data_IF_466463497309
#
_entry.id   IF_466463497309
#
_cell.length_a   1.000
_cell.length_b   1.000
_cell.length_c   1.000
_cell.angle_alpha   90.00
_cell.angle_beta   90.00
_cell.angle_gamma   90.00
#
_symmetry.space_group_name_H-M   'P 1'
#
loop_
_entity.id
_entity.type
_entity.pdbx_description
1 polymer ?
#
# COMPACT_ATOMS: atom_id res chain seq x y z
N UNK A 1 -20.06 20.19 5.72
CA UNK A 1 -19.44 19.39 6.62
C UNK A 1 -19.52 17.88 5.53
N UNK A 2 -18.92 17.33 4.73
CA UNK A 2 -19.17 16.22 3.83
C UNK A 2 -19.82 14.60 4.76
N UNK A 3 -18.82 14.45 5.94
CA UNK A 3 -18.92 13.77 6.50
C UNK A 3 -19.74 13.69 8.14
N UNK A 4 -20.44 15.11 8.72
CA UNK A 4 -20.77 15.16 9.75
C UNK A 4 -20.31 14.88 11.08
N UNK A 5 -19.01 14.41 11.25
CA UNK A 5 -17.63 14.28 12.18
C UNK A 5 -17.90 14.99 13.11
N UNK A 6 -17.44 14.40 14.23
CA UNK A 6 -17.12 15.42 15.72
C UNK A 6 -16.46 16.63 15.50
N UNK A 7 -16.74 17.88 16.19
CA UNK A 7 -15.70 19.13 15.53
C UNK A 7 -14.51 18.87 16.97
N UNK A 8 -14.64 17.39 18.02
CA UNK A 8 -13.26 17.35 18.24
C UNK A 8 -12.29 16.08 17.77
N UNK A 9 -12.94 15.55 16.61
CA UNK A 9 -12.17 14.44 16.37
C UNK A 9 -10.91 15.09 15.90
N UNK A 10 -9.35 14.01 16.63
CA UNK A 10 -8.18 14.22 16.76
C UNK A 10 -7.60 14.31 14.87
N UNK A 11 -6.63 14.91 14.04
CA UNK A 11 -6.91 14.97 12.74
C UNK A 11 -5.33 14.70 12.52
N UNK A 12 -4.74 14.01 11.61
CA UNK A 12 -3.60 14.56 11.54
C UNK A 12 -3.72 14.08 9.27
N UNK A 13 -2.71 15.41 9.13
CA UNK A 13 -2.70 14.93 7.74
C UNK A 13 -1.44 14.94 7.07
N UNK A 14 -1.64 13.98 6.12
CA UNK A 14 -0.22 13.60 5.38
C UNK A 14 -0.50 14.09 4.32
N UNK A 15 0.20 15.38 3.59
CA UNK A 15 0.43 15.63 2.19
C UNK A 15 1.45 15.12 1.71
N UNK A 16 1.60 14.78 0.33
CA UNK A 16 2.68 14.72 -0.74
C UNK A 16 3.58 13.64 0.04
N UNK A 17 2.94 12.25 0.60
CA UNK A 17 4.15 11.46 0.57
C UNK A 17 4.42 10.47 0.08
N UNK A 18 3.52 9.81 -1.19
CA UNK A 18 3.69 9.73 -2.30
C UNK A 18 2.90 7.77 -1.87
N UNK A 19 3.54 7.10 -2.74
CA UNK A 19 2.78 5.65 -3.28
C UNK A 19 2.73 4.63 -1.33
N UNK A 20 3.95 5.26 -0.77
CA UNK A 20 4.41 4.11 0.02
C UNK A 20 3.39 4.42 1.86
N UNK A 21 2.73 5.69 1.16
CA UNK A 21 1.71 6.61 1.92
C UNK A 21 0.54 5.16 3.04
N UNK A 22 0.27 4.38 1.77
CA UNK A 22 -0.82 3.79 2.27
C UNK A 22 -0.30 2.96 3.64
N UNK A 23 0.90 2.29 3.34
CA UNK A 23 1.59 1.99 4.67
C UNK A 23 1.50 2.70 6.15
N UNK A 24 2.09 4.05 5.69
CA UNK A 24 1.94 5.19 6.81
C UNK A 24 1.08 4.97 7.56
N UNK A 25 0.09 5.63 6.68
CA UNK A 25 -1.26 5.50 7.39
C UNK A 25 -1.95 4.46 8.47
N UNK A 26 -1.45 3.33 7.70
CA UNK A 26 -1.75 1.97 8.46
C UNK A 26 -0.99 1.79 10.04
N UNK A 27 0.41 2.33 9.60
CA UNK A 27 1.26 2.39 11.05
C UNK A 27 0.91 3.37 12.10
N UNK A 28 0.47 4.44 11.29
CA UNK A 28 -0.27 5.36 12.54
C UNK A 28 -1.62 5.15 12.87
N UNK A 29 -2.59 4.50 12.39
CA UNK A 29 -3.62 4.21 12.68
C UNK A 29 -3.66 3.29 13.95
N UNK A 30 -2.32 2.37 13.63
CA UNK A 30 -2.46 1.18 14.74
C UNK A 30 -1.83 1.99 15.86
N UNK A 31 -0.94 2.89 16.31
CA UNK A 31 0.04 3.85 17.22
C UNK A 31 -1.23 4.52 17.54
N UNK A 32 -2.47 5.12 17.07
CA UNK A 32 -3.16 6.03 17.62
C UNK A 32 -4.80 4.68 18.29
N UNK A 33 -4.64 3.82 17.70
CA UNK A 33 -5.63 2.32 17.71
C UNK A 33 -5.73 2.12 19.50
N UNK A 34 -3.92 1.81 19.51
CA UNK A 34 -3.65 0.75 20.29
C UNK A 34 -3.48 1.86 21.88
N UNK A 35 -2.70 2.87 21.68
CA UNK A 35 -3.22 3.70 22.64
C UNK A 35 -3.71 4.40 23.01
N UNK A 36 -5.22 4.64 22.40
CA UNK A 36 -6.19 5.59 22.86
C UNK A 36 -7.72 4.25 23.70
N UNK A 37 -7.71 3.95 24.53
CA UNK A 37 -8.52 3.15 24.67
C UNK A 37 -10.30 3.34 24.01
N UNK A 38 -10.93 3.04 23.56
CA UNK A 38 -12.56 2.62 22.82
C UNK A 38 -12.16 4.37 21.52
N UNK A 39 -10.86 4.01 21.11
CA UNK A 39 -10.62 5.04 19.66
C UNK A 39 -11.06 4.21 18.40
N UNK A 40 -11.47 4.53 17.39
CA UNK A 40 -11.77 4.36 16.03
C UNK A 40 -11.25 5.33 15.45
N UNK A 41 -10.40 4.82 14.51
CA UNK A 41 -9.21 5.80 13.53
C UNK A 41 -10.18 5.85 12.43
N UNK A 42 -10.70 6.79 11.41
CA UNK A 42 -11.03 6.57 9.72
C UNK A 42 -9.92 6.82 9.34
N UNK A 43 -9.67 5.87 8.55
CA UNK A 43 -8.38 6.02 7.47
C UNK A 43 -8.81 6.61 6.16
N UNK A 44 -8.29 7.58 5.22
CA UNK A 44 -8.65 7.94 3.78
C UNK A 44 -7.33 7.94 3.47
N UNK A 45 -7.10 7.40 2.25
CA UNK A 45 -6.33 7.68 1.63
C UNK A 45 -7.51 8.23 -0.02
N UNK A 46 -6.74 9.23 -0.85
CA UNK A 46 -7.59 9.46 -2.01
C UNK A 46 -6.89 10.81 -2.99
N UNK A 47 -6.76 10.01 -4.05
CA UNK A 47 -5.55 10.56 -5.02
C UNK A 47 -6.55 10.56 -6.33
N UNK A 48 -5.88 12.10 -6.99
CA UNK A 48 -6.33 12.15 -7.96
C UNK A 48 -5.59 13.28 -9.11
N UNK A 49 -5.31 12.18 -10.13
CA UNK A 49 -4.01 12.22 -11.22
C UNK A 49 -4.28 14.02 -11.89
N UNK A 50 -5.04 14.50 -11.77
CA UNK A 50 -5.15 15.86 -12.31
C UNK A 50 -4.11 16.94 -11.98
N UNK A 51 -3.12 16.54 -10.30
CA UNK A 51 -2.15 17.23 -10.14
C UNK A 51 -0.85 16.72 -11.46
N UNK A 52 -0.89 15.37 -11.97
CA UNK A 52 0.18 15.25 -12.45
C UNK A 52 0.06 14.60 -13.83
N UNK A 53 -1.57 15.22 -14.54
CA UNK A 53 -1.68 14.96 -16.12
C UNK A 53 -0.79 16.27 -16.73
N UNK A 54 -0.38 15.26 -17.86
CA UNK A 54 0.33 16.37 -18.61
C UNK A 54 0.57 15.70 -19.98
N UNK A 55 0.76 16.78 -20.91
CA UNK A 55 1.02 16.21 -21.99
C UNK A 55 2.75 15.73 -22.41
N UNK A 56 2.77 14.79 -23.35
CA UNK A 56 4.34 13.91 -23.00
C UNK A 56 5.54 15.24 -23.53
N UNK A 57 6.99 14.64 -24.05
CA UNK A 57 7.75 15.17 -24.43
C UNK A 57 8.58 13.77 -24.25
N UNK A 58 9.55 14.03 -25.79
CA UNK A 58 10.47 12.96 -25.82
C UNK A 58 11.90 13.57 -24.76
N UNK A 59 11.97 14.22 -24.06
CA UNK A 59 12.82 14.63 -23.32
C UNK A 59 12.78 13.94 -22.00
N UNK A 60 11.31 13.24 -21.68
CA UNK A 60 10.32 12.88 -19.96
C UNK A 60 9.83 11.58 -20.40
N UNK A 61 10.62 10.93 -20.79
CA UNK A 61 10.24 9.36 -21.18
C UNK A 61 9.68 8.82 -19.83
N UNK A 62 10.41 8.87 -18.33
CA UNK A 62 9.56 8.73 -17.43
C UNK A 62 8.26 9.07 -16.87
N UNK A 63 7.82 10.49 -17.26
CA UNK A 63 6.78 11.01 -16.92
C UNK A 63 5.62 10.06 -17.64
N UNK A 64 6.32 9.79 -19.10
CA UNK A 64 5.19 9.13 -20.07
C UNK A 64 4.52 7.55 -19.26
N UNK A 65 5.37 7.16 -18.63
CA UNK A 65 5.33 6.32 -17.74
C UNK A 65 4.07 6.19 -16.35
N UNK A 66 4.78 7.38 -15.74
CA UNK A 66 3.51 7.65 -15.05
C UNK A 66 1.60 7.76 -15.68
N UNK A 67 2.21 8.69 -16.77
CA UNK A 67 0.69 9.02 -17.81
C UNK A 67 0.53 7.58 -17.75
N UNK A 68 0.65 6.31 -18.06
CA UNK A 68 0.06 5.04 -18.41
C UNK A 68 -0.12 4.46 -17.34
N UNK A 69 0.42 4.16 -16.49
CA UNK A 69 0.18 3.99 -15.04
C UNK A 69 -0.93 4.40 -13.81
N UNK A 70 -0.47 5.96 -13.68
CA UNK A 70 -1.64 6.15 -12.37
C UNK A 70 -2.55 5.96 -12.88
N UNK A 71 -3.66 6.47 -11.96
CA UNK A 71 -5.04 6.26 -11.76
C UNK A 71 -5.85 6.76 -10.81
N UNK A 72 -7.07 7.23 -10.71
CA UNK A 72 -7.65 8.02 -9.51
C UNK A 72 -8.59 6.99 -8.85
N UNK A 73 -8.16 7.16 -7.33
CA UNK A 73 -9.01 6.43 -6.27
C UNK A 73 -9.10 6.65 -4.99
N UNK A 74 -9.97 6.37 -4.14
CA UNK A 74 -9.83 6.67 -2.54
C UNK A 74 -10.37 5.43 -2.40
N UNK A 75 -9.47 5.14 -0.82
CA UNK A 75 -9.84 3.74 0.00
C UNK A 75 -10.46 4.39 1.67
N UNK A 76 -11.27 4.37 2.13
CA UNK A 76 -10.80 3.96 3.56
C UNK A 76 -11.28 2.76 4.50
N UNK A 77 -10.35 3.40 6.04
CA UNK A 77 -10.77 1.92 6.51
C UNK A 77 -11.14 2.20 8.03
N UNK A 78 -11.68 1.66 8.80
CA UNK A 78 -11.50 1.93 10.16
C UNK A 78 -10.76 1.09 11.10
N UNK A 79 -9.90 1.37 11.92
CA UNK A 79 -8.96 0.64 12.68
C UNK A 79 -9.60 0.97 13.98
N UNK A 80 -9.37 0.20 14.60
CA UNK A 80 -9.64 0.01 16.31
C UNK A 80 -8.90 -1.38 17.16
N UNK A 81 -8.80 -1.22 18.15
CA UNK A 81 -7.92 -2.10 19.23
C UNK A 81 -9.17 -2.61 19.79
N UNK A 82 -9.60 -3.26 20.66
CA UNK A 82 -10.46 -4.14 21.70
C UNK A 82 -12.01 -4.44 20.90
N UNK A 83 -11.66 -5.29 19.84
CA UNK A 83 -13.31 -5.33 19.02
C UNK A 83 -14.63 -5.82 20.21
N UNK A 84 -15.66 -4.47 19.93
CA UNK A 84 -17.16 -5.13 20.60
C UNK A 84 -17.52 -6.41 19.16
N UNK A 85 -16.98 -7.73 19.44
CA UNK A 85 -17.44 -8.40 18.50
C UNK A 85 -19.10 -8.82 18.47
N UNK A 86 -19.59 -7.92 19.51
CA UNK A 86 -21.44 -7.99 19.27
C UNK A 86 -21.70 -7.11 17.83
N UNK A 87 -21.12 -6.33 17.11
CA UNK A 87 -21.50 -5.63 16.58
C UNK A 87 -20.14 -5.08 15.42
N UNK A 88 -18.92 -5.27 15.64
CA UNK A 88 -17.75 -5.31 14.97
C UNK A 88 -17.31 -6.74 14.22
N UNK A 89 -16.68 -6.78 13.27
CA UNK A 89 -16.09 -7.97 12.71
C UNK A 89 -14.54 -7.71 12.16
N UNK A 90 -13.98 -8.09 13.18
CA UNK A 90 -12.08 -8.21 12.51
C UNK A 90 -12.00 -8.45 11.15
N UNK A 91 -11.54 -7.33 10.46
CA UNK A 91 -11.08 -8.32 8.89
C UNK A 91 -9.32 -8.35 9.05
N UNK A 92 -8.35 -7.53 9.44
CA UNK A 92 -7.64 -8.03 9.64
C UNK A 92 -6.54 -7.62 11.00
N UNK A 93 -5.53 -7.71 11.52
CA UNK A 93 -4.53 -7.12 12.59
C UNK A 93 -3.37 -6.89 11.84
N UNK A 94 -2.94 -5.52 12.28
CA UNK A 94 -1.85 -4.89 12.51
C UNK A 94 -0.82 -5.11 13.32
N UNK A 95 -0.15 -6.30 13.50
CA UNK A 95 0.79 -6.79 14.50
C UNK A 95 2.20 -6.03 14.28
N UNK A 96 2.93 -5.48 13.17
CA UNK A 96 4.15 -4.91 13.53
C UNK A 96 3.50 -3.69 12.22
N UNK A 97 4.62 -2.73 12.27
CA UNK A 97 4.95 -1.95 11.11
C UNK A 97 5.79 -1.11 11.36
N UNK A 98 6.41 -1.52 10.01
CA UNK A 98 8.15 -0.89 9.92
C UNK A 98 8.21 0.20 8.85
N UNK A 99 9.28 0.82 8.54
CA UNK A 99 9.76 1.58 7.42
C UNK A 99 11.33 1.66 7.70
N UNK A 100 11.85 1.64 6.36
CA UNK A 100 13.01 1.79 5.84
C UNK A 100 13.52 3.04 4.72
N UNK A 101 14.71 3.42 4.59
CA UNK A 101 15.07 4.21 3.36
C UNK A 101 16.21 2.79 2.74
N UNK A 102 16.36 2.32 1.66
CA UNK A 102 17.27 1.69 0.52
C UNK A 102 18.38 2.53 0.11
N UNK A 103 19.42 1.75 0.97
CA UNK A 103 21.11 2.09 0.61
C UNK A 103 20.93 2.53 -1.27
N UNK A 104 21.70 3.85 -1.23
CA UNK A 104 21.95 3.87 -2.23
C UNK A 104 20.87 4.35 -4.00
N UNK A 105 19.64 4.19 -2.96
CA UNK A 105 18.70 4.93 -3.89
C UNK A 105 17.91 6.48 -3.33
N UNK A 106 18.89 7.18 -3.50
CA UNK A 106 18.88 8.95 -3.42
C UNK A 106 18.33 9.25 -5.02
N UNK A 107 17.21 10.26 -4.86
CA UNK A 107 16.75 10.31 -6.47
C UNK A 107 16.37 9.02 -6.94
N UNK A 108 16.17 8.39 -6.99
CA UNK A 108 15.54 6.52 -7.41
C UNK A 108 13.56 7.48 -7.38
N UNK A 109 13.31 7.83 -6.85
CA UNK A 109 11.76 8.54 -7.30
C UNK A 109 11.68 9.94 -6.70
N UNK A 110 11.55 10.78 -7.32
CA UNK A 110 11.85 12.19 -6.95
C UNK A 110 10.48 13.08 -7.62
N UNK A 111 9.88 14.06 -6.73
CA UNK A 111 8.10 14.44 -7.04
C UNK A 111 8.69 16.03 -6.33
N UNK A 112 8.34 16.57 -7.68
CA UNK A 112 9.17 18.12 -7.88
C UNK A 112 7.40 18.77 -7.79
N UNK A 113 6.86 19.25 -6.55
CA UNK A 113 5.72 20.47 -7.19
C UNK A 113 6.25 21.68 -7.52
N UNK A 114 5.64 22.34 -8.62
CA UNK A 114 5.87 23.42 -9.61
C UNK A 114 4.35 24.14 -9.93
N UNK A 115 5.06 25.23 -10.75
CA UNK A 115 4.37 25.78 -11.22
C UNK A 115 3.46 25.30 -12.09
N UNK A 116 3.74 24.29 -12.95
CA UNK A 116 3.07 23.39 -13.62
C UNK A 116 2.37 22.22 -13.23
N UNK A 117 2.27 21.80 -11.83
CA UNK A 117 1.86 21.03 -11.02
C UNK A 117 2.78 19.74 -11.03
N UNK A 118 2.76 18.82 -10.07
CA UNK A 118 3.51 17.54 -9.70
C UNK A 118 4.14 16.87 -10.54
N UNK A 119 5.94 17.23 -10.94
CA UNK A 119 6.47 16.66 -12.06
C UNK A 119 7.23 15.58 -11.47
N UNK A 120 7.47 14.33 -11.59
CA UNK A 120 7.90 12.88 -11.24
C UNK A 120 9.36 12.66 -12.08
N UNK A 121 10.52 12.03 -11.08
CA UNK A 121 11.18 11.56 -12.12
C UNK A 121 11.85 9.84 -11.51
N UNK A 122 12.17 8.93 -12.10
CA UNK A 122 11.76 8.15 -12.30
C UNK A 122 13.33 7.03 -12.62
N UNK A 123 13.98 6.81 -11.71
CA UNK A 123 15.54 5.96 -12.27
C UNK A 123 14.74 4.38 -12.92
N UNK A 124 15.69 4.44 -13.95
CA UNK A 124 14.81 2.86 -14.88
C UNK A 124 14.87 1.74 -14.04
N UNK A 125 15.99 1.83 -12.93
CA UNK A 125 16.30 0.86 -12.26
C UNK A 125 15.54 0.63 -10.39
N UNK A 126 14.62 1.04 -10.65
CA UNK A 126 13.37 1.27 -9.04
C UNK A 126 13.36 -0.38 -8.68
N UNK A 127 13.26 -1.30 -9.62
CA UNK A 127 12.33 -2.63 -9.97
C UNK A 127 13.83 -3.38 -8.51
N UNK A 128 14.74 -2.95 -9.25
CA UNK A 128 15.94 -3.58 -8.83
C UNK A 128 16.49 -3.34 -7.76
N UNK A 129 16.05 -2.04 -7.28
CA UNK A 129 16.56 -1.10 -5.80
C UNK A 129 15.61 -2.07 -5.08
N UNK A 130 14.24 -2.01 -5.26
CA UNK A 130 13.38 -2.54 -4.42
C UNK A 130 13.44 -4.34 -4.24
N UNK A 131 13.77 -5.31 -4.80
CA UNK A 131 13.76 -6.49 -5.19
C UNK A 131 15.39 -6.75 -4.57
N UNK A 132 16.65 -6.11 -4.75
CA UNK A 132 17.68 -6.56 -4.00
C UNK A 132 17.44 -6.59 -2.39
N UNK A 133 16.38 -5.29 -1.71
CA UNK A 133 16.31 -4.55 -0.98
C UNK A 133 15.09 -5.70 0.44
N UNK A 134 14.18 -6.15 -0.31
CA UNK A 134 12.88 -6.43 0.02
C UNK A 134 13.21 -7.56 1.06
N UNK A 135 13.99 -8.81 0.40
CA UNK A 135 13.81 -10.16 1.98
C UNK A 135 14.92 -9.34 2.99
N UNK A 136 15.69 -8.21 2.87
CA UNK A 136 16.44 -7.72 4.56
C UNK A 136 14.81 -7.70 5.17
N UNK A 137 13.75 -6.83 4.68
CA UNK A 137 12.80 -6.02 5.23
C UNK A 137 12.12 -7.25 5.66
N UNK A 138 11.48 -8.31 4.96
CA UNK A 138 10.84 -9.35 5.30
C UNK A 138 11.45 -10.11 6.55
N UNK A 139 13.48 -10.17 6.39
CA UNK A 139 13.56 -10.63 7.60
C UNK A 139 13.63 -10.35 8.51
N UNK A 140 13.85 -9.40 9.03
CA UNK A 140 13.17 -8.23 10.17
C UNK A 140 12.16 -8.13 10.72
N UNK A 141 11.08 -7.74 9.67
CA UNK A 141 9.55 -7.89 10.12
C UNK A 141 9.26 -8.88 10.61
N UNK A 142 9.81 -10.70 10.11
CA UNK A 142 9.20 -11.74 10.52
C UNK A 142 10.47 -12.43 11.35
N UNK A 143 11.22 -12.51 11.44
CA UNK A 143 12.19 -13.59 12.44
C UNK A 143 12.02 -13.63 14.11
N UNK A 144 11.46 -12.21 14.46
CA UNK A 144 10.70 -12.19 15.91
C UNK A 144 9.53 -13.32 16.33
N UNK A 145 8.65 -13.20 15.25
CA UNK A 145 7.89 -14.69 14.98
C UNK A 145 8.06 -15.59 14.50
N UNK A 146 9.28 -16.51 14.03
CA UNK A 146 9.84 -17.41 13.54
C UNK A 146 9.49 -17.40 12.11
N UNK A 147 8.85 -16.63 11.59
CA UNK A 147 8.61 -17.06 9.70
C UNK A 147 9.75 -16.50 8.76
N UNK A 148 9.94 -17.99 7.82
CA UNK A 148 10.98 -17.56 6.91
C UNK A 148 10.49 -18.20 5.33
N UNK A 149 9.51 -18.66 5.57
CA UNK A 149 9.01 -18.99 4.04
C UNK A 149 8.13 -17.79 3.70
N UNK A 150 8.06 -16.98 2.61
CA UNK A 150 7.19 -16.19 2.40
C UNK A 150 6.08 -16.73 0.95
N UNK A 151 6.07 -17.87 1.07
CA UNK A 151 5.25 -18.84 0.26
C UNK A 151 3.72 -18.90 1.21
N UNK A 152 4.34 -18.89 3.07
CA UNK A 152 3.49 -19.27 3.90
C UNK A 152 2.28 -18.06 3.64
N UNK A 153 3.14 -17.12 4.02
CA UNK A 153 2.09 -15.44 4.07
C UNK A 153 1.60 -15.12 3.50
N UNK A 154 0.14 -14.69 3.06
CA UNK A 154 -0.70 -14.03 2.23
C UNK A 154 0.51 -12.08 1.58
N UNK A 155 -0.06 -11.73 0.74
CA UNK A 155 0.56 -10.23 0.08
C UNK A 155 0.17 -9.38 -0.09
N UNK A 156 0.60 -8.51 0.11
CA UNK A 156 -0.18 -7.18 -0.58
C UNK A 156 0.99 -6.05 -0.30
N UNK A 157 1.44 -6.11 -1.61
CA UNK A 157 2.30 -5.39 -2.33
C UNK A 157 2.05 -3.97 -2.88
N UNK A 158 2.62 -2.93 -2.69
CA UNK A 158 1.85 -1.50 -3.86
C UNK A 158 2.45 -2.15 -5.08
N UNK A 159 1.20 -1.92 -5.96
CA UNK A 159 1.89 -2.06 -7.28
C UNK A 159 2.16 -1.27 -7.83
N UNK A 160 3.31 -0.93 -7.67
CA UNK A 160 3.97 0.51 -8.46
C UNK A 160 4.34 0.64 -9.69
N UNK A 161 4.36 -0.38 -10.25
CA UNK A 161 4.41 -1.05 -12.09
C UNK A 161 4.71 -2.44 -11.89
N UNK A 162 4.10 -3.16 -12.70
CA UNK A 162 3.97 -4.51 -13.28
C UNK A 162 5.72 -5.11 -12.72
N UNK A 163 6.62 -4.69 -13.69
CA UNK A 163 8.29 -4.28 -13.37
C UNK A 163 8.59 -4.61 -11.99
N UNK A 164 7.79 -3.88 -10.88
CA UNK A 164 8.32 -4.21 -9.38
C UNK A 164 7.69 -5.14 -9.01
N UNK A 165 6.56 -6.09 -9.35
CA UNK A 165 6.14 -7.29 -8.86
C UNK A 165 6.67 -8.50 -9.21
N UNK A 166 6.95 -8.18 -10.84
CA UNK A 166 7.70 -9.12 -11.28
C UNK A 166 9.35 -9.88 -10.76
N UNK A 167 9.52 -8.55 -10.61
CA UNK A 167 11.07 -8.66 -9.40
C UNK A 167 10.87 -9.36 -8.10
N UNK A 168 10.10 -8.81 -7.65
CA UNK A 168 9.67 -9.07 -5.86
C UNK A 168 9.69 -10.74 -6.42
N UNK A 169 8.96 -11.50 -7.13
CA UNK A 169 8.28 -12.89 -7.26
C UNK A 169 9.40 -13.33 -7.38
N UNK A 170 10.00 -12.69 -8.39
CA UNK A 170 11.54 -13.91 -8.93
C UNK A 170 12.72 -13.90 -8.06
N UNK A 171 12.45 -12.71 -7.33
CA UNK A 171 13.47 -12.98 -6.12
C UNK A 171 13.42 -13.51 -5.27
N UNK A 172 12.04 -13.47 -4.58
CA UNK A 172 11.52 -14.47 -3.35
C UNK A 172 11.47 -15.73 -3.29
N UNK A 173 11.17 -15.97 -4.36
CA UNK A 173 10.25 -17.31 -5.38
C UNK A 173 9.27 -17.76 -4.90
N UNK A 174 8.28 -16.43 -5.17
CA UNK A 174 6.97 -16.54 -4.90
C UNK A 174 6.17 -17.31 -5.92
N UNK A 175 5.52 -17.95 -5.09
CA UNK A 175 4.01 -18.38 -6.15
C UNK A 175 3.42 -17.93 -6.75
N UNK A 176 2.93 -17.84 -8.20
CA UNK A 176 2.15 -16.75 -8.94
C UNK A 176 0.89 -16.49 -8.42
N UNK A 177 0.07 -17.21 -7.38
CA UNK A 177 -0.77 -16.72 -6.90
C UNK A 177 -0.90 -15.96 -5.76
N UNK A 178 0.69 -15.40 -5.20
CA UNK A 178 1.16 -14.64 -4.18
C UNK A 178 0.54 -13.66 -3.87
N UNK A 179 0.69 -12.86 -5.83
CA UNK A 179 0.38 -11.61 -6.15
C UNK A 179 -0.62 -11.19 -7.06
N UNK A 180 -1.76 -12.30 -7.33
CA UNK A 180 -2.75 -12.19 -7.12
C UNK A 180 -3.84 -10.65 -7.57
N UNK A 181 -4.22 -10.66 -6.21
CA UNK A 181 -4.98 -10.03 -5.80
C UNK A 181 -4.22 -8.72 -5.95
N UNK A 182 -2.94 -7.97 -5.73
CA UNK A 182 -2.14 -6.88 -6.05
C UNK A 182 -1.94 -6.77 -7.90
N UNK A 183 -2.02 -8.02 -8.53
CA UNK A 183 -2.22 -7.80 -10.30
C UNK A 183 -3.75 -7.43 -10.88
N UNK A 184 -4.34 -8.05 -10.34
CA UNK A 184 -5.89 -7.86 -10.32
C UNK A 184 -6.14 -6.10 -10.28
N UNK A 185 -5.83 -5.51 -8.82
CA UNK A 185 -5.89 -4.70 -8.82
C UNK A 185 -5.15 -3.20 -9.74
N UNK A 186 -4.01 -3.43 -9.99
CA UNK A 186 -3.31 -2.81 -11.10
C UNK A 186 -4.36 -2.94 -12.54
N UNK A 187 -4.42 -4.44 -12.33
CA UNK A 187 -5.51 -4.49 -13.78
C UNK A 187 -6.78 -3.49 -14.04
N UNK A 188 -7.32 -3.57 -12.97
CA UNK A 188 -8.60 -3.10 -13.11
C UNK A 188 -8.55 -1.19 -12.55
N UNK A 189 -7.59 -0.94 -11.84
CA UNK A 189 -7.52 0.62 -11.70
C UNK A 189 -5.94 0.93 -11.43
N UNK A 190 -5.23 0.34 -12.29
CA UNK A 190 -3.88 0.77 -12.44
C UNK A 190 -3.01 1.55 -10.91
N UNK A 191 -2.37 2.07 -10.77
CA UNK A 191 -1.88 2.77 -9.94
C UNK A 191 -2.22 4.01 -9.23
N UNK A 192 -3.15 3.65 -8.11
CA UNK A 192 -4.05 4.90 -7.28
C UNK A 192 -2.89 5.31 -6.20
N UNK A 193 -1.40 5.08 -6.40
CA UNK A 193 -0.95 5.54 -5.37
C UNK A 193 -1.25 5.01 -3.88
N UNK A 194 -1.18 6.08 -2.77
CA UNK A 194 -1.77 5.25 -1.72
C UNK A 194 -2.69 4.14 -1.17
N UNK A 195 -3.94 4.83 -2.39
CA UNK A 195 -4.56 4.16 -2.11
C UNK A 195 -5.09 2.29 -2.52
N UNK A 196 -3.92 2.13 -3.30
CA UNK A 196 -3.80 0.63 -3.88
C UNK A 196 -3.78 -0.58 -3.01
N UNK A 197 -3.17 -0.33 -1.87
CA UNK A 197 -2.70 -1.25 -1.04
C UNK A 197 -4.11 -1.41 -0.27
N UNK A 198 -5.13 -0.54 -0.55
CA UNK A 198 -5.91 -0.53 0.92
C UNK A 198 -7.62 -1.73 -0.32
N UNK A 199 -7.31 -1.08 -1.51
CA UNK A 199 -7.86 -1.95 -2.31
C UNK A 199 -7.70 -3.19 -2.68
N UNK A 200 -6.19 -3.42 -2.40
CA UNK A 200 -5.86 -4.87 -2.57
C UNK A 200 -6.51 -5.70 -1.16
N UNK A 201 -6.23 -4.96 -0.06
CA UNK A 201 -6.76 -5.49 1.36
C UNK A 201 -8.69 -5.90 0.57
N UNK A 202 -9.35 -5.10 0.07
CA UNK A 202 -10.34 -5.45 0.06
C UNK A 202 -11.08 -6.41 -0.88
N UNK A 203 -9.63 -6.54 -2.26
CA UNK A 203 -9.68 -7.68 -3.46
C UNK A 203 -9.70 -8.55 -2.74
N UNK A 204 -8.68 -8.98 -1.70
CA UNK A 204 -8.14 -10.21 -1.10
C UNK A 204 -9.33 -10.81 -0.20
N UNK A 205 -9.76 -9.83 0.97
CA UNK A 205 -10.67 -10.33 1.54
C UNK A 205 -11.88 -10.95 1.13
N UNK A 206 -12.52 -9.85 -0.17
CA UNK A 206 -13.79 -10.56 -1.13
C UNK A 206 -13.59 -11.22 -1.68
N UNK A 207 -12.61 -11.83 -2.39
CA UNK A 207 -12.17 -13.06 -2.86
C UNK A 207 -11.62 -14.45 -1.55
N UNK A 208 -11.53 -14.37 -0.91
CA UNK A 208 -11.25 -14.76 0.25
C UNK A 208 -12.82 -15.56 0.64
N UNK A 209 -13.92 -14.80 1.12
CA UNK A 209 -14.90 -14.77 1.16
C UNK A 209 -15.57 -15.77 0.03
N UNK A 210 -15.68 -15.39 -1.04
CA UNK A 210 -16.11 -15.80 -2.48
C UNK A 210 -15.44 -17.43 -2.33
N UNK A 211 -14.77 -17.56 -2.23
CA UNK A 211 -13.74 -19.32 -1.83
C UNK A 211 -14.00 -20.00 -0.96
N UNK A 212 -14.55 -19.49 0.01
CA UNK A 212 -15.16 -19.97 1.17
C UNK A 212 -13.48 -20.51 2.32
N UNK A 213 -12.89 -19.49 2.07
CA UNK A 213 -11.51 -19.58 2.82
C UNK A 213 -12.10 -19.15 4.17
N UNK A 214 -10.79 -19.84 5.50
CA UNK A 214 -10.89 -19.63 6.87
C UNK A 214 -10.35 -17.96 7.43
N UNK A 215 -9.67 -17.35 6.27
CA UNK A 215 -9.35 -16.20 6.48
C UNK A 215 -9.63 -15.48 5.75
N UNK A 216 -9.67 -13.80 5.80
CA UNK A 216 -9.64 -12.53 5.01
C UNK A 216 -8.55 -12.65 4.33
N UNK A 217 -7.24 -13.65 4.65
CA UNK A 217 -6.25 -13.18 4.18
C UNK A 217 -5.80 -14.81 3.08
N UNK A 218 -6.48 -15.17 2.33
CA UNK A 218 -6.53 -16.10 1.40
C UNK A 218 -6.61 -17.55 2.26
N UNK A 219 -7.23 -17.59 3.24
CA UNK A 219 -7.02 -18.57 4.48
C UNK A 219 -5.54 -19.38 5.13
N UNK A 220 -4.63 -18.34 4.98
CA UNK A 220 -3.27 -18.22 5.84
C UNK A 220 -3.46 -17.34 7.11
N UNK A 221 -2.83 -18.08 8.13
CA UNK A 221 -2.94 -16.69 9.47
C UNK A 221 -2.43 -15.64 9.67
N UNK A 222 -1.28 -15.53 8.17
CA UNK A 222 -0.29 -14.83 8.14
C UNK A 222 -0.13 -14.00 6.81
#
# INVERSE_FOLDING_TARGET
KLLGLRPSVKRLMMYQQGCFAGGTVLRLAKDLAENNKGSRVLVVCSEITAVTFRGPSDTHLDSMVGQALFGDGAAAVIVGADPDTSIERPLFQLVSAAQTILPDSDGAIDGHLREVGLTFHLLKDVPGLISKNIEKSLVEAFAPIGINDWNSIFWIAHPGGPAILDQVEIKLDLKEEKLRATRNVLSDYGNMSSACVLFILDEMRNKSLEEGKSTTGEGLEW
#
